data_IF_224853247645
#
_entry.id   IF_224853247645
#
_cell.length_a   1.000
_cell.length_b   1.000
_cell.length_c   1.000
_cell.angle_alpha   90.00
_cell.angle_beta   90.00
_cell.angle_gamma   90.00
#
_symmetry.space_group_name_H-M   'P 1'
#
loop_
_entity.id
_entity.type
_entity.pdbx_description
1 polymer ?
#
# COMPACT_ATOMS: atom_id res chain seq x y z
N UNK A 1 -9.98 -33.77 19.72
CA UNK A 1 -9.52 -34.28 18.34
C UNK A 1 -8.32 -33.61 18.53
N UNK A 2 -6.84 -34.73 17.73
CA UNK A 2 -5.65 -33.89 17.82
C UNK A 2 -5.79 -33.13 16.32
N UNK A 3 -5.03 -31.46 16.39
CA UNK A 3 -5.34 -30.84 15.72
C UNK A 3 -4.00 -30.73 14.88
N UNK A 4 -4.28 -31.55 13.35
CA UNK A 4 -3.16 -31.73 12.63
C UNK A 4 -2.51 -30.32 11.82
N UNK A 5 -1.49 -30.48 11.71
CA UNK A 5 -1.04 -29.15 11.18
C UNK A 5 -1.42 -28.53 9.61
N UNK A 6 -1.57 -27.87 9.35
CA UNK A 6 -2.25 -27.20 8.00
C UNK A 6 -1.35 -26.12 7.35
N UNK A 7 -0.55 -26.54 6.67
CA UNK A 7 0.12 -25.33 5.82
C UNK A 7 -0.13 -25.01 4.25
N UNK A 8 -1.10 -25.55 3.97
CA UNK A 8 -1.73 -25.30 2.70
C UNK A 8 -2.83 -25.29 1.89
N UNK A 9 -3.89 -25.23 3.37
CA UNK A 9 -5.38 -25.17 3.29
C UNK A 9 -5.94 -23.62 3.89
N UNK A 10 -7.22 -23.52 3.08
CA UNK A 10 -7.92 -22.61 4.15
C UNK A 10 -8.79 -23.08 4.53
N UNK A 11 -9.60 -24.12 4.10
CA UNK A 11 -10.33 -24.74 5.41
C UNK A 11 -9.85 -26.48 5.59
N UNK A 12 -9.61 -26.96 6.26
CA UNK A 12 -9.45 -28.46 6.77
C UNK A 12 -11.10 -29.38 6.73
N UNK A 13 -11.15 -30.02 5.82
CA UNK A 13 -12.47 -30.92 5.28
C UNK A 13 -11.86 -32.12 5.85
N UNK A 14 -11.09 -32.41 6.60
CA UNK A 14 -10.75 -33.74 7.19
C UNK A 14 -11.57 -33.91 8.42
N UNK A 15 -12.37 -33.25 9.09
CA UNK A 15 -12.94 -33.55 10.19
C UNK A 15 -14.60 -33.42 9.94
N UNK A 16 -15.43 -35.01 10.02
CA UNK A 16 -16.10 -35.02 10.16
C UNK A 16 -17.18 -34.05 10.59
N UNK A 17 -18.31 -33.86 9.91
CA UNK A 17 -19.47 -32.98 10.21
C UNK A 17 -19.10 -31.55 9.98
N UNK A 18 -17.73 -30.64 10.18
CA UNK A 18 -17.32 -29.52 10.69
C UNK A 18 -16.23 -29.46 9.59
N UNK A 19 -15.96 -28.09 9.64
CA UNK A 19 -15.01 -27.31 8.82
C UNK A 19 -14.11 -26.65 9.23
N UNK A 20 -12.81 -26.42 9.76
CA UNK A 20 -12.03 -25.81 10.46
C UNK A 20 -11.40 -24.84 9.23
N UNK A 21 -11.25 -23.41 9.97
CA UNK A 21 -10.50 -22.14 9.30
C UNK A 21 -8.93 -22.26 9.86
N UNK A 22 -8.61 -22.87 8.28
CA UNK A 22 -6.50 -22.89 8.81
C UNK A 22 -6.00 -21.62 7.73
N UNK A 23 -6.79 -20.66 7.37
CA UNK A 23 -6.27 -19.87 5.79
C UNK A 23 -5.14 -18.61 7.09
N UNK A 24 -4.90 -17.74 6.32
CA UNK A 24 -3.21 -16.67 6.76
C UNK A 24 -3.99 -15.90 7.22
N UNK A 25 -3.14 -15.88 8.61
CA UNK A 25 -3.40 -15.19 9.68
C UNK A 25 -4.01 -16.25 10.78
N UNK A 26 -4.28 -16.85 10.88
CA UNK A 26 -4.86 -18.25 12.10
C UNK A 26 -4.06 -18.90 12.71
N UNK A 27 -3.37 -18.53 13.92
CA UNK A 27 -2.55 -19.82 14.90
C UNK A 27 -3.58 -20.57 15.13
N UNK A 28 -3.43 -22.40 15.54
CA UNK A 28 -4.13 -23.65 15.77
C UNK A 28 -5.02 -23.33 16.95
N UNK A 29 -4.58 -22.16 17.73
CA UNK A 29 -5.52 -21.96 18.85
C UNK A 29 -7.21 -20.93 18.61
N UNK A 30 -6.40 -20.20 17.26
CA UNK A 30 -7.58 -19.33 16.80
C UNK A 30 -8.27 -19.67 15.59
N UNK A 31 -8.00 -21.26 15.34
CA UNK A 31 -9.35 -21.53 14.12
C UNK A 31 -10.65 -21.61 14.59
N UNK A 32 -11.05 -20.98 13.90
CA UNK A 32 -12.31 -21.34 14.42
C UNK A 32 -13.20 -23.30 13.54
N UNK A 33 -13.79 -23.44 14.44
CA UNK A 33 -15.06 -24.85 14.11
C UNK A 33 -15.84 -24.50 13.41
N UNK A 34 -16.79 -24.47 12.40
CA UNK A 34 -17.59 -24.31 11.66
C UNK A 34 -18.35 -25.74 11.32
N UNK A 35 -19.71 -25.73 11.27
CA UNK A 35 -20.73 -26.63 11.06
C UNK A 35 -20.36 -26.82 9.21
N UNK A 36 -20.42 -27.92 8.75
CA UNK A 36 -19.87 -28.47 7.29
C UNK A 36 -20.73 -27.48 6.12
N UNK A 37 -19.80 -26.72 5.89
CA UNK A 37 -20.58 -25.51 4.80
C UNK A 37 -20.30 -26.45 3.20
N UNK A 38 -21.55 -26.64 2.22
CA UNK A 38 -21.13 -27.14 1.04
C UNK A 38 -20.70 -25.83 0.10
N UNK A 39 -20.87 -24.99 0.14
CA UNK A 39 -19.95 -23.50 -0.98
C UNK A 39 -18.88 -23.70 -0.02
N UNK A 40 -18.19 -23.51 1.25
CA UNK A 40 -17.09 -23.89 1.55
C UNK A 40 -16.14 -24.74 0.94
N UNK A 41 -17.11 -25.94 1.15
CA UNK A 41 -16.28 -27.01 0.52
C UNK A 41 -15.75 -27.26 -0.83
N UNK A 42 -17.04 -26.78 -1.30
CA UNK A 42 -16.25 -26.65 -3.28
C UNK A 42 -15.47 -25.80 -3.16
N UNK A 43 -15.58 -24.12 -2.79
CA UNK A 43 -14.56 -23.21 -2.81
C UNK A 43 -13.05 -23.93 -2.49
N UNK A 44 -13.03 -24.22 -1.63
CA UNK A 44 -11.52 -25.22 -1.00
C UNK A 44 -11.05 -26.67 -2.50
N UNK A 45 -11.89 -26.68 -2.42
CA UNK A 45 -11.58 -27.55 -3.76
C UNK A 45 -11.15 -27.33 -5.12
N UNK A 46 -11.87 -26.18 -5.30
CA UNK A 46 -12.03 -25.70 -6.22
C UNK A 46 -10.03 -25.05 -6.23
N UNK A 47 -9.40 -24.29 -5.03
CA UNK A 47 -8.73 -23.68 -4.66
C UNK A 47 -7.51 -24.44 -5.11
N UNK A 48 -7.86 -25.70 -3.93
CA UNK A 48 -6.61 -26.54 -4.12
C UNK A 48 -6.53 -26.94 -5.60
N UNK A 49 -7.17 -27.55 -6.41
CA UNK A 49 -7.19 -27.23 -7.84
C UNK A 49 -6.23 -26.21 -8.53
N UNK A 50 -6.51 -25.12 -8.03
CA UNK A 50 -5.89 -24.19 -9.03
C UNK A 50 -4.82 -24.22 -8.61
N UNK A 51 -4.21 -24.33 -7.22
CA UNK A 51 -2.69 -23.80 -6.77
C UNK A 51 -2.06 -25.14 -7.42
N UNK A 52 -2.30 -26.71 -7.24
CA UNK A 52 -1.90 -27.66 -7.53
C UNK A 52 -1.94 -27.82 -9.54
N UNK A 53 -2.46 -27.41 -9.97
CA UNK A 53 -2.37 -27.03 -11.30
C UNK A 53 -1.19 -25.44 -11.87
N UNK A 54 -0.90 -24.99 -10.54
CA UNK A 54 -0.18 -24.02 -10.58
C UNK A 54 -0.76 -22.66 -11.17
N UNK A 55 -1.84 -22.72 -10.93
CA UNK A 55 -2.67 -21.76 -11.68
C UNK A 55 -2.70 -20.30 -10.72
N UNK A 56 -2.67 -20.74 -9.63
CA UNK A 56 -3.09 -19.52 -8.59
C UNK A 56 -1.47 -19.34 -7.83
N UNK A 57 -0.62 -18.24 -7.82
CA UNK A 57 0.33 -18.25 -7.12
C UNK A 57 -0.34 -17.62 -5.52
N UNK A 58 1.37 -17.71 -4.84
CA UNK A 58 0.61 -16.92 -3.32
C UNK A 58 0.67 -15.49 -3.55
N UNK A 59 0.75 -14.99 -4.67
CA UNK A 59 1.26 -13.38 -4.94
C UNK A 59 -0.42 -12.98 -5.04
N UNK A 60 -0.72 -13.83 -5.97
CA UNK A 60 -2.30 -13.69 -6.65
C UNK A 60 -3.02 -14.25 -5.68
N UNK A 61 -3.26 -15.25 -5.20
CA UNK A 61 -3.86 -15.25 -3.51
C UNK A 61 -4.35 -14.26 -2.88
N UNK A 62 -2.92 -13.48 -2.62
CA UNK A 62 -2.61 -12.16 -1.60
C UNK A 62 -3.41 -11.10 -2.15
N UNK A 63 -3.50 -10.68 -3.49
CA UNK A 63 -3.90 -9.94 -4.06
C UNK A 63 -5.69 -10.27 -3.94
N UNK A 64 -6.14 -11.05 -4.76
CA UNK A 64 -7.20 -11.12 -4.30
C UNK A 64 -7.87 -11.52 -3.47
N UNK A 65 -7.35 -11.70 -2.47
CA UNK A 65 -8.03 -11.26 -1.06
C UNK A 65 -8.24 -9.93 -0.59
N UNK A 66 -7.14 -9.02 -0.60
CA UNK A 66 -7.06 -7.77 -0.42
C UNK A 66 -8.49 -6.98 -1.34
N UNK A 67 -8.55 -7.50 -2.56
CA UNK A 67 -9.31 -6.78 -3.27
C UNK A 67 -10.63 -7.04 -2.92
N UNK A 68 -11.24 -8.73 -2.79
CA UNK A 68 -12.56 -9.38 -1.95
C UNK A 68 -13.06 -8.04 -0.60
N UNK A 69 -11.81 -8.70 0.58
CA UNK A 69 -11.51 -7.78 1.45
C UNK A 69 -11.71 -6.37 1.44
N UNK A 70 -11.24 -6.02 0.48
CA UNK A 70 -11.56 -4.13 0.50
C UNK A 70 -12.81 -3.59 0.26
N UNK A 71 -13.70 -4.13 -1.40
CA UNK A 71 -14.99 -4.38 -1.45
C UNK A 71 -15.92 -4.67 -0.87
N UNK A 72 -15.75 -5.47 0.40
CA UNK A 72 -16.95 -5.98 1.19
C UNK A 72 -16.72 -4.93 2.62
N UNK A 73 -15.54 -4.50 2.31
CA UNK A 73 -15.46 -3.25 3.53
C UNK A 73 -16.37 -1.81 3.25
N UNK A 74 -16.21 -1.23 1.69
CA UNK A 74 -16.29 -0.56 1.19
C UNK A 74 -17.53 -0.23 0.88
N UNK A 75 -18.28 -1.36 0.32
CA UNK A 75 -19.56 -1.83 -0.14
C UNK A 75 -20.88 -2.06 0.88
N UNK A 76 -20.47 -2.65 2.23
CA UNK A 76 -20.92 -2.79 2.82
C UNK A 76 -21.91 -1.47 4.14
N UNK A 77 -22.56 -1.24 3.53
CA UNK A 77 -23.86 0.36 4.24
C UNK A 77 -23.23 -0.30 6.10
N UNK A 78 -22.67 0.81 6.92
CA UNK A 78 -22.45 -0.20 8.26
C UNK A 78 -23.20 -0.78 8.64
N UNK A 79 -22.56 -1.91 8.48
CA UNK A 79 -23.69 -3.56 8.73
C UNK A 79 -23.56 -4.54 9.95
N UNK A 80 -23.69 -3.05 10.91
CA UNK A 80 -23.12 -3.79 12.52
C UNK A 80 -24.06 -5.46 12.99
N UNK A 81 -24.43 -6.50 12.14
CA UNK A 81 -24.96 -7.13 12.46
C UNK A 81 -24.51 -8.72 12.32
N UNK A 82 -24.21 -9.31 13.43
CA UNK A 82 -23.85 -10.63 13.34
C UNK A 82 -22.64 -10.81 14.43
N UNK A 83 -22.35 -10.38 14.83
CA UNK A 83 -20.51 -10.30 15.15
C UNK A 83 -20.16 -9.45 16.60
N UNK A 84 -21.73 -8.71 17.08
CA UNK A 84 -21.01 -7.61 18.39
C UNK A 84 -20.71 -7.97 19.66
N UNK A 85 -20.63 -9.39 19.82
CA UNK A 85 -20.26 -9.95 20.84
C UNK A 85 -18.71 -10.58 20.47
N UNK A 86 -18.16 -10.68 19.67
CA UNK A 86 -17.12 -11.37 19.29
C UNK A 86 -15.95 -10.42 19.09
N UNK A 87 -14.54 -11.02 19.52
CA UNK A 87 -13.38 -10.08 19.90
C UNK A 87 -12.66 -9.18 18.49
N UNK A 88 -12.21 -8.73 18.30
CA UNK A 88 -11.91 -7.73 16.96
C UNK A 88 -11.24 -9.23 15.88
N UNK A 89 -10.22 -9.91 16.86
CA UNK A 89 -9.45 -10.85 15.59
C UNK A 89 -10.36 -11.75 15.31
N UNK A 90 -11.34 -12.45 16.11
CA UNK A 90 -12.86 -13.53 15.78
C UNK A 90 -13.31 -12.82 14.54
N UNK A 91 -14.03 -11.44 14.67
CA UNK A 91 -14.91 -11.06 13.57
C UNK A 91 -13.94 -10.68 12.34
N UNK A 92 -12.59 -10.13 12.26
CA UNK A 92 -11.86 -10.50 10.93
C UNK A 92 -11.51 -12.04 10.33
N UNK A 93 -11.40 -12.62 11.64
CA UNK A 93 -11.07 -14.25 11.25
C UNK A 93 -12.11 -14.73 10.45
N UNK A 94 -14.09 -14.65 11.03
CA UNK A 94 -14.85 -15.11 10.47
C UNK A 94 -15.39 -14.47 9.21
N UNK A 95 -14.90 -12.73 9.51
CA UNK A 95 -14.96 -11.88 8.20
C UNK A 95 -14.07 -12.66 6.62
N UNK A 96 -13.38 -12.75 7.00
CA UNK A 96 -11.97 -13.69 6.11
C UNK A 96 -12.82 -15.07 5.75
N UNK A 97 -13.15 -15.83 6.52
CA UNK A 97 -13.91 -17.04 6.49
C UNK A 97 -15.00 -16.97 5.64
N UNK A 98 -15.69 -16.07 5.86
CA UNK A 98 -17.03 -15.77 5.27
C UNK A 98 -16.80 -15.29 3.74
N UNK A 99 -15.75 -14.43 3.56
CA UNK A 99 -15.11 -14.54 2.13
C UNK A 99 -14.92 -15.23 1.21
N UNK A 100 -14.20 -16.06 1.70
CA UNK A 100 -13.81 -17.03 0.43
C UNK A 100 -14.00 -17.92 0.14
N UNK A 101 -15.06 -17.94 -0.11
CA UNK A 101 -15.66 -18.10 -1.66
C UNK A 101 -15.66 -17.54 -2.82
N UNK A 102 -16.32 -16.26 -2.37
CA UNK A 102 -15.90 -15.18 -3.33
C UNK A 102 -14.58 -15.10 -3.67
N UNK A 103 -13.56 -14.88 -3.04
CA UNK A 103 -12.44 -14.88 -3.40
C UNK A 103 -11.77 -15.81 -4.36
N UNK A 104 -12.28 -17.43 -4.12
CA UNK A 104 -11.91 -18.45 -5.08
C UNK A 104 -12.73 -18.68 -6.37
N UNK A 105 -14.20 -17.61 -6.23
CA UNK A 105 -14.77 -17.27 -7.25
C UNK A 105 -14.17 -16.16 -8.41
N UNK A 106 -13.46 -14.71 -7.84
CA UNK A 106 -12.59 -14.50 -8.44
C UNK A 106 -11.41 -14.90 -8.74
N UNK A 107 -10.70 -15.52 -8.15
CA UNK A 107 -9.31 -16.61 -8.57
C UNK A 107 -9.35 -17.46 -9.75
N UNK A 108 -10.79 -17.90 -9.71
CA UNK A 108 -10.97 -18.99 -10.91
C UNK A 108 -11.06 -17.75 -12.33
N UNK A 109 -11.28 -16.51 -12.08
CA UNK A 109 -11.23 -15.81 -13.80
C UNK A 109 -9.69 -14.79 -13.39
N UNK A 110 -9.52 -14.57 -12.49
CA UNK A 110 -8.04 -13.70 -12.54
C UNK A 110 -6.50 -14.97 -12.72
N UNK A 111 -6.97 -16.16 -12.87
CA UNK A 111 -5.88 -16.78 -13.26
C UNK A 111 -5.98 -17.60 -14.69
N UNK A 112 -6.62 -17.03 -15.28
CA UNK A 112 -7.20 -17.22 -16.54
C UNK A 112 -6.70 -16.65 -17.51
N UNK A 113 -5.54 -17.01 -18.15
CA UNK A 113 -4.98 -15.60 -18.66
C UNK A 113 -5.56 -15.29 -19.75
N UNK A 114 -6.29 -15.88 -20.85
CA UNK A 114 -7.16 -15.19 -22.02
C UNK A 114 -7.85 -14.76 -21.85
N UNK A 115 -8.28 -14.62 -20.32
CA UNK A 115 -9.64 -13.80 -19.71
C UNK A 115 -8.82 -12.21 -19.72
N UNK A 116 -7.71 -12.17 -18.61
CA UNK A 116 -6.96 -11.21 -18.39
C UNK A 116 -6.35 -10.34 -19.61
N UNK A 117 -6.13 -11.38 -20.15
CA UNK A 117 -5.04 -10.48 -22.03
C UNK A 117 -6.41 -9.74 -22.77
N UNK A 118 -7.83 -10.50 -22.52
CA UNK A 118 -8.62 -10.15 -23.38
C UNK A 118 -9.33 -8.87 -22.67
N UNK A 119 -9.47 -8.44 -21.56
CA UNK A 119 -9.50 -6.97 -20.34
C UNK A 119 -8.05 -6.48 -21.29
N UNK A 120 -7.06 -6.71 -21.30
CA UNK A 120 -5.92 -5.45 -21.54
C UNK A 120 -5.89 -5.09 -22.92
N UNK A 121 -6.94 -5.70 -23.47
CA UNK A 121 -7.18 -5.37 -24.77
C UNK A 121 -8.27 -4.26 -24.59
N UNK A 122 -9.34 -4.18 -24.05
CA UNK A 122 -10.53 -3.69 -24.15
C UNK A 122 -10.68 -2.01 -23.93
N UNK A 123 -11.32 -1.40 -24.32
CA UNK A 123 -11.22 -0.22 -24.63
C UNK A 123 -11.72 0.17 -22.47
N UNK A 124 -11.66 1.44 -22.62
CA UNK A 124 -11.45 1.91 -20.86
C UNK A 124 -13.21 2.06 -21.02
N UNK A 125 -14.06 2.54 -21.90
CA UNK A 125 -15.53 2.60 -21.26
C UNK A 125 -16.09 1.45 -21.30
N UNK A 126 -15.67 0.05 -21.83
CA UNK A 126 -16.16 -0.76 -21.86
C UNK A 126 -15.84 -2.26 -21.09
N UNK A 127 -14.83 -1.39 -20.67
CA UNK A 127 -13.75 -2.97 -19.77
C UNK A 127 -14.29 -3.02 -18.63
N UNK A 128 -15.04 -1.85 -17.78
CA UNK A 128 -15.69 -2.04 -16.68
C UNK A 128 -16.68 -3.02 -16.54
N UNK A 129 -17.91 -2.74 -17.78
CA UNK A 129 -19.06 -3.14 -17.76
C UNK A 129 -18.78 -5.01 -17.88
N UNK A 130 -17.33 -5.02 -18.58
CA UNK A 130 -17.37 -5.90 -18.92
C UNK A 130 -16.47 -7.61 -17.93
N UNK A 131 -15.57 -6.39 -17.10
CA UNK A 131 -15.23 -7.36 -15.91
C UNK A 131 -16.30 -7.84 -15.13
N UNK A 132 -17.06 -6.46 -15.18
CA UNK A 132 -18.28 -6.97 -14.19
C UNK A 132 -19.39 -8.02 -14.58
N UNK A 133 -19.69 -8.02 -15.56
CA UNK A 133 -20.25 -9.30 -16.53
C UNK A 133 -19.48 -10.67 -16.75
N UNK A 134 -18.27 -10.51 -16.71
CA UNK A 134 -17.47 -11.85 -16.48
C UNK A 134 -16.87 -12.11 -15.17
N UNK A 135 -17.13 -11.45 -14.08
CA UNK A 135 -17.42 -12.04 -12.70
C UNK A 135 -18.51 -12.77 -12.32
N UNK A 136 -18.02 -14.01 -11.49
CA UNK A 136 -19.12 -14.90 -11.24
C UNK A 136 -20.14 -14.19 -10.37
N UNK A 137 -21.64 -14.20 -9.72
CA UNK A 137 -22.27 -13.18 -9.07
C UNK A 137 -22.34 -13.04 -7.74
N UNK A 138 -20.93 -12.03 -7.61
CA UNK A 138 -20.76 -11.47 -6.32
C UNK A 138 -21.64 -10.81 -5.52
N UNK A 139 -22.50 -11.15 -4.68
CA UNK A 139 -23.44 -10.55 -3.95
C UNK A 139 -22.85 -9.67 -3.49
N UNK A 140 -23.85 -8.34 -3.82
CA UNK A 140 -23.87 -6.75 -3.04
C UNK A 140 -22.84 -6.21 -4.55
N UNK A 141 -23.07 -4.92 -4.22
CA UNK A 141 -21.79 -3.83 -4.86
C UNK A 141 -20.54 -4.56 -4.97
N UNK A 142 -20.54 -3.97 -6.28
CA UNK A 142 -18.95 -4.80 -7.09
C UNK A 142 -17.87 -3.66 -7.93
N UNK A 143 -18.57 -2.35 -7.80
CA UNK A 143 -17.80 -1.49 -8.40
C UNK A 143 -16.52 -1.50 -8.39
N UNK A 144 -16.19 -1.23 -6.16
CA UNK A 144 -14.97 -1.18 -5.49
C UNK A 144 -14.10 -2.43 -6.54
N UNK A 145 -14.55 -3.97 -6.38
CA UNK A 145 -13.56 -4.90 -6.85
C UNK A 145 -13.71 -4.74 -8.08
N UNK A 146 -14.83 -4.48 -8.98
CA UNK A 146 -13.76 -4.05 -10.83
C UNK A 146 -12.77 -3.32 -10.86
N UNK A 147 -12.95 -2.26 -9.94
CA UNK A 147 -11.81 -1.10 -10.44
C UNK A 147 -11.02 -1.50 -9.20
N UNK A 148 -10.95 -2.29 -8.54
CA UNK A 148 -9.11 -3.26 -7.70
C UNK A 148 -9.14 -4.38 -8.82
N UNK A 149 -9.61 -5.01 -9.80
CA UNK A 149 -9.22 -5.29 -10.63
C UNK A 149 -8.71 -4.82 -11.97
N UNK A 150 -9.25 -4.07 -12.14
CA UNK A 150 -9.03 -2.73 -13.74
C UNK A 150 -6.86 -1.94 -12.61
N UNK A 151 -7.64 -2.28 -11.50
CA UNK A 151 -5.85 -1.65 -11.00
C UNK A 151 -5.22 -3.11 -10.97
N UNK A 152 -5.32 -4.33 -10.78
CA UNK A 152 -4.38 -5.09 -10.42
C UNK A 152 -4.32 -5.62 -11.45
N UNK A 153 -4.87 -6.13 -12.58
CA UNK A 153 -3.92 -5.88 -14.63
C UNK A 153 -2.83 -5.19 -14.66
N UNK A 154 -2.75 -4.12 -13.82
CA UNK A 154 -1.47 -2.89 -13.90
C UNK A 154 -0.69 -3.86 -13.19
N UNK A 155 0.18 -5.06 -13.76
CA UNK A 155 1.14 -5.61 -12.87
C UNK A 155 2.69 -5.43 -13.30
N UNK A 156 3.58 -4.60 -13.09
CA UNK A 156 4.59 -4.50 -11.75
C UNK A 156 5.68 -3.60 -12.05
N UNK A 157 5.65 -2.55 -12.67
CA UNK A 157 6.74 -0.65 -12.46
C UNK A 157 8.59 -1.96 -11.37
N UNK A 158 7.93 -1.57 -9.95
CA UNK A 158 8.88 -0.44 -9.27
C UNK A 158 9.94 -1.03 -8.87
N UNK A 159 11.10 -0.89 -9.86
CA UNK A 159 11.81 -1.58 -9.59
C UNK A 159 12.59 -1.47 -7.56
N UNK A 160 12.62 -1.98 -7.18
CA UNK A 160 12.88 -2.63 -5.98
C UNK A 160 14.27 -1.51 -5.66
N UNK A 161 14.88 -0.60 -5.04
CA UNK A 161 15.81 0.31 -5.26
C UNK A 161 16.56 -0.32 -4.15
N UNK A 162 17.94 -0.44 -3.50
CA UNK A 162 18.36 -0.82 -2.30
C UNK A 162 18.21 0.41 -1.25
N UNK A 163 17.79 0.13 -0.26
CA UNK A 163 18.09 1.71 0.32
C UNK A 163 18.61 1.30 1.83
N UNK A 164 19.27 2.04 2.36
CA UNK A 164 19.85 1.80 3.48
C UNK A 164 19.31 1.63 4.81
N UNK A 165 17.47 1.69 4.60
CA UNK A 165 16.41 1.74 5.77
C UNK A 165 15.62 0.74 4.79
N UNK A 166 15.33 -0.44 5.24
CA UNK A 166 14.07 -1.55 4.19
C UNK A 166 12.97 -0.61 4.06
N UNK A 167 12.24 -0.84 2.86
CA UNK A 167 11.30 -0.01 2.18
C UNK A 167 10.34 -1.46 3.00
N UNK A 168 9.79 -0.29 3.62
CA UNK A 168 8.08 -1.38 3.88
C UNK A 168 6.96 -1.45 3.18
N UNK A 169 7.04 -0.81 2.00
CA UNK A 169 6.48 -1.68 0.70
C UNK A 169 6.94 -1.92 -0.41
N UNK A 170 6.90 -2.85 -0.70
CA UNK A 170 7.48 -3.22 -2.38
C UNK A 170 6.35 -2.71 -3.33
N UNK A 171 7.20 -2.00 -4.75
CA UNK A 171 6.24 -0.91 -5.57
C UNK A 171 5.84 -1.80 -7.11
N UNK A 172 4.59 -1.00 -7.22
CA UNK A 172 4.03 -2.03 -9.06
C UNK A 172 3.90 -0.74 -10.29
N UNK A 173 3.98 -1.31 -11.62
CA UNK A 173 3.07 -1.15 -12.63
C UNK A 173 3.99 -0.54 -13.85
N UNK A 174 3.19 0.85 -14.73
CA UNK A 174 3.85 2.08 -15.79
C UNK A 174 2.73 2.16 -16.46
N UNK A 175 1.96 2.67 -16.06
CA UNK A 175 0.48 2.57 -16.96
C UNK A 175 0.04 4.32 -17.11
N UNK A 176 -0.35 4.67 -18.14
CA UNK A 176 -1.55 5.66 -18.23
C UNK A 176 -2.28 5.82 -17.97
N UNK A 177 -2.87 6.21 -16.65
CA UNK A 177 -3.58 6.31 -16.21
C UNK A 177 -5.32 6.98 -16.72
N UNK A 178 -4.70 7.63 -17.47
CA UNK A 178 -6.09 8.65 -18.51
C UNK A 178 -6.66 7.58 -19.64
N UNK A 179 -6.14 6.14 -19.68
CA UNK A 179 -6.64 4.85 -20.51
C UNK A 179 -7.73 4.31 -19.20
N UNK A 180 -7.32 4.82 -18.20
CA UNK A 180 -8.21 3.56 -17.12
C UNK A 180 -9.37 4.24 -16.21
N UNK A 181 -9.05 5.64 -16.18
CA UNK A 181 -10.52 6.49 -15.54
C UNK A 181 -11.82 6.84 -16.99
N UNK A 182 -12.43 6.10 -16.19
CA UNK A 182 -13.68 6.93 -17.25
C UNK A 182 -14.06 8.04 -16.98
N UNK A 183 -13.98 9.27 -18.19
CA UNK A 183 -14.04 10.39 -17.35
C UNK A 183 -15.53 10.89 -17.61
N UNK A 184 -16.35 10.11 -18.30
CA UNK A 184 -17.85 10.22 -18.18
C UNK A 184 -18.22 10.01 -16.77
N UNK A 185 -17.83 9.06 -16.05
CA UNK A 185 -18.46 8.38 -14.68
C UNK A 185 -18.41 9.89 -13.65
N UNK A 186 -19.21 9.65 -12.98
CA UNK A 186 -19.61 11.16 -12.05
C UNK A 186 -18.49 11.15 -10.91
N UNK A 187 -17.16 10.77 -10.80
CA UNK A 187 -15.94 10.86 -9.96
C UNK A 187 -16.14 12.44 -9.28
N UNK A 188 -15.64 11.96 -7.82
CA UNK A 188 -15.26 13.67 -7.04
C UNK A 188 -14.51 14.14 -7.93
N UNK A 189 -14.79 15.56 -7.71
CA UNK A 189 -13.89 16.72 -8.64
C UNK A 189 -12.55 16.69 -8.67
N UNK A 190 -11.75 16.15 -7.31
CA UNK A 190 -10.42 15.94 -7.42
C UNK A 190 -9.74 14.72 -8.31
N UNK A 191 -10.27 13.80 -8.77
CA UNK A 191 -10.17 12.78 -9.51
C UNK A 191 -10.67 13.32 -11.20
N UNK A 192 -11.24 14.23 -11.24
CA UNK A 192 -12.05 15.24 -12.63
C UNK A 192 -10.69 15.96 -13.13
N UNK A 193 -10.22 16.67 -12.35
CA UNK A 193 -9.23 17.76 -12.26
C UNK A 193 -7.57 16.89 -12.53
N UNK A 194 -7.71 15.73 -11.58
CA UNK A 194 -6.12 14.74 -11.80
C UNK A 194 -6.41 13.20 -11.92
N UNK A 195 -6.92 12.79 -12.55
CA UNK A 195 -7.29 11.46 -13.47
C UNK A 195 -6.29 10.60 -12.55
N UNK A 196 -5.02 10.85 -13.14
CA UNK A 196 -3.64 9.85 -12.63
C UNK A 196 -3.45 10.00 -11.09
N UNK A 197 -3.82 11.02 -10.50
CA UNK A 197 -3.77 10.49 -8.97
C UNK A 197 -4.17 9.68 -8.26
N UNK A 198 -5.52 9.35 -8.99
CA UNK A 198 -5.86 8.16 -8.48
C UNK A 198 -5.05 6.90 -8.53
N UNK A 199 -4.53 6.79 -9.48
CA UNK A 199 -3.27 5.71 -9.55
C UNK A 199 -2.23 5.41 -8.27
N UNK A 200 -1.66 7.01 -7.44
CA UNK A 200 -1.06 6.34 -7.05
C UNK A 200 -1.80 6.53 -5.54
N UNK A 201 -3.35 6.27 -5.05
CA UNK A 201 -3.61 5.72 -3.70
C UNK A 201 -3.23 4.40 -3.35
N UNK A 202 -2.63 4.89 -1.86
CA UNK A 202 -2.19 3.54 -1.28
C UNK A 202 -3.14 2.44 -0.59
N UNK A 203 -3.99 1.90 -1.64
CA UNK A 203 -5.12 1.23 -1.30
C UNK A 203 -4.81 0.51 0.42
N UNK A 204 -3.91 -0.23 0.40
CA UNK A 204 -3.33 -1.04 1.45
C UNK A 204 -2.56 0.00 2.65
N UNK A 205 -2.84 1.08 3.00
CA UNK A 205 -2.71 2.39 3.77
C UNK A 205 -3.68 2.96 4.39
N UNK A 206 -4.91 3.41 3.50
CA UNK A 206 -5.86 3.78 3.66
C UNK A 206 -7.44 3.04 3.93
N UNK A 207 -7.58 3.29 5.47
CA UNK A 207 -8.72 2.23 6.32
C UNK A 207 -10.27 2.78 5.56
N UNK A 208 -11.26 2.35 6.05
CA UNK A 208 -12.67 2.48 5.59
C UNK A 208 -12.92 4.26 5.58
N UNK A 209 -11.96 5.34 7.17
CA UNK A 209 -12.29 6.25 7.20
C UNK A 209 -11.82 7.04 6.00
N UNK A 210 -11.04 6.35 5.13
CA UNK A 210 -10.21 7.26 3.90
C UNK A 210 -10.94 6.37 2.41
N UNK A 211 -12.33 6.89 2.01
CA UNK A 211 -12.26 6.69 0.99
C UNK A 211 -12.06 7.38 -0.57
N UNK A 212 -11.27 7.35 -1.27
CA UNK A 212 -11.07 8.20 -2.58
C UNK A 212 -12.38 8.60 -3.31
N UNK A 213 -12.90 7.81 -3.27
CA UNK A 213 -14.65 7.99 -3.78
C UNK A 213 -15.68 9.34 -3.03
N UNK A 214 -15.53 9.10 -1.97
CA UNK A 214 -16.46 10.01 -1.00
C UNK A 214 -15.76 11.78 -1.40
N UNK A 215 -16.81 12.42 -1.54
CA UNK A 215 -16.84 13.87 -2.36
C UNK A 215 -16.30 14.80 -0.74
N UNK A 216 -16.68 14.18 0.53
CA UNK A 216 -16.92 14.68 1.71
C UNK A 216 -15.70 14.68 2.30
N UNK A 217 -14.60 13.49 1.67
CA UNK A 217 -13.47 13.53 3.06
C UNK A 217 -11.88 14.22 1.85
N UNK A 218 -12.20 14.94 0.92
CA UNK A 218 -11.31 15.72 -0.20
C UNK A 218 -10.34 16.37 1.19
N UNK A 219 -10.52 16.73 2.15
CA UNK A 219 -9.87 17.36 2.82
C UNK A 219 -8.79 16.50 4.23
N UNK A 220 -9.36 15.35 4.19
CA UNK A 220 -8.79 14.42 4.89
C UNK A 220 -7.61 13.88 4.44
N UNK A 221 -6.16 14.08 5.03
CA UNK A 221 -4.92 13.20 4.68
C UNK A 221 -5.08 11.52 4.07
N UNK A 222 -4.60 10.93 3.21
CA UNK A 222 -4.35 9.86 2.84
C UNK A 222 -3.09 9.33 2.68
N UNK A 223 -2.67 8.07 2.30
CA UNK A 223 -1.52 7.86 1.77
C UNK A 223 -1.65 7.79 0.56
N UNK A 224 -0.33 7.63 -0.39
CA UNK A 224 -0.08 8.21 -1.88
C UNK A 224 0.85 7.40 -2.11
N UNK A 225 1.44 6.69 -3.39
CA UNK A 225 2.42 5.97 -3.30
C UNK A 225 2.90 6.01 -4.44
N UNK A 226 3.88 6.84 -5.25
CA UNK A 226 4.44 7.12 -6.86
C UNK A 226 5.60 5.48 -7.48
N UNK A 227 5.52 6.15 -8.58
CA UNK A 227 5.92 5.24 -9.43
C UNK A 227 7.55 4.88 -9.10
N UNK A 228 8.33 5.86 -7.86
CA UNK A 228 9.68 5.58 -7.88
C UNK A 228 9.97 4.45 -6.17
N UNK A 229 8.38 4.30 -5.80
CA UNK A 229 8.01 3.76 -4.55
C UNK A 229 7.94 4.34 -3.34
N UNK A 230 8.00 6.16 -3.50
CA UNK A 230 8.20 6.96 -2.14
C UNK A 230 6.73 7.30 -1.62
N UNK A 231 6.66 7.09 -0.80
CA UNK A 231 4.95 7.43 0.34
C UNK A 231 5.27 8.46 0.70
N UNK A 232 3.98 8.82 0.33
CA UNK A 232 3.42 10.50 1.54
C UNK A 232 2.21 10.90 1.26
N UNK A 233 1.94 11.23 2.86
CA UNK A 233 0.52 11.72 3.00
C UNK A 233 0.33 13.33 2.36
N UNK A 234 -1.09 13.19 1.92
CA UNK A 234 -1.48 14.47 1.60
C UNK A 234 -3.27 13.98 1.58
N UNK A 235 -3.87 15.77 1.03
CA UNK A 235 -5.23 14.92 0.89
C UNK A 235 -5.61 15.04 -0.43
N UNK A 236 -7.21 14.51 -0.86
CA UNK A 236 -7.70 13.94 -2.33
C UNK A 236 -7.33 15.40 -3.36
N UNK A 237 -7.97 16.34 -2.60
CA UNK A 237 -7.90 18.38 -2.62
C UNK A 237 -6.62 18.27 -3.22
N UNK A 238 -5.72 18.04 -2.39
CA UNK A 238 -4.57 19.11 -2.98
C UNK A 238 -3.78 17.43 -4.11
N UNK A 239 -3.93 16.38 -4.16
CA UNK A 239 -3.27 15.57 -5.00
C UNK A 239 -4.27 15.86 -6.47
N UNK A 240 -5.43 16.48 -6.28
CA UNK A 240 -5.99 16.94 -7.44
C UNK A 240 -5.85 18.22 -8.17
N UNK A 241 -4.45 19.00 -7.53
CA UNK A 241 -3.71 19.88 -8.21
C UNK A 241 -2.77 19.26 -9.51
N UNK A 242 -2.89 19.59 -10.85
CA UNK A 242 -1.55 19.33 -11.40
C UNK A 242 -0.50 19.35 -11.46
N UNK A 243 -0.12 20.33 -10.98
CA UNK A 243 1.08 20.74 -9.87
C UNK A 243 1.76 20.04 -8.94
N UNK A 244 0.65 19.00 -8.34
CA UNK A 244 0.80 18.26 -7.11
C UNK A 244 1.55 16.99 -7.63
N UNK A 245 2.53 16.59 -7.32
CA UNK A 245 2.97 15.26 -7.90
C UNK A 245 4.07 14.69 -6.75
N UNK A 246 4.45 13.65 -6.83
CA UNK A 246 5.61 13.02 -5.21
C UNK A 246 6.93 13.80 -5.22
N UNK A 247 6.32 14.41 -3.70
CA UNK A 247 7.23 15.65 -3.17
C UNK A 247 9.16 14.82 -3.14
N UNK A 248 8.92 13.68 -3.32
CA UNK A 248 10.53 12.95 -3.99
C UNK A 248 11.19 13.18 -5.02
N UNK A 249 10.11 12.68 -5.97
CA UNK A 249 10.66 13.02 -7.22
C UNK A 249 10.68 14.01 -7.90
N UNK A 250 9.91 14.91 -7.40
CA UNK A 250 10.00 16.13 -7.38
C UNK A 250 10.97 17.18 -5.99
N UNK A 251 11.91 16.77 -5.76
CA UNK A 251 13.01 17.28 -5.03
C UNK A 251 12.83 17.44 -3.70
N UNK A 252 11.56 17.82 -3.81
CA UNK A 252 10.77 18.80 -2.21
C UNK A 252 11.22 18.12 -0.90
N UNK A 253 10.91 16.51 -1.01
CA UNK A 253 11.66 16.19 0.42
C UNK A 253 12.95 14.90 -0.38
N UNK A 254 13.62 14.99 0.85
CA UNK A 254 15.03 14.06 0.82
C UNK A 254 13.84 12.21 0.86
N UNK A 255 14.60 11.78 0.03
CA UNK A 255 14.44 9.92 -0.06
C UNK A 255 15.61 9.38 1.06
N UNK A 256 15.10 9.00 2.15
CA UNK A 256 15.91 7.89 2.80
C UNK A 256 16.66 6.75 2.67
N UNK A 257 17.67 6.49 2.23
CA UNK A 257 18.71 5.54 1.72
C UNK A 257 19.16 5.80 -0.20
N UNK A 258 18.76 7.11 -0.32
CA UNK A 258 19.08 7.23 -1.77
C UNK A 258 19.38 8.98 -1.58
N UNK A 259 18.41 9.67 -1.50
CA UNK A 259 19.12 11.21 -1.55
C UNK A 259 18.90 12.44 -0.58
N UNK A 260 18.85 11.62 0.88
CA UNK A 260 19.20 12.00 1.50
C UNK A 260 20.93 12.45 1.98
N UNK A 261 21.15 13.35 3.08
CA UNK A 261 22.33 13.94 3.46
C UNK A 261 23.18 12.93 4.03
N UNK A 262 22.50 11.76 4.82
CA UNK A 262 23.29 10.82 5.34
C UNK A 262 24.13 9.99 4.07
N UNK A 263 23.27 9.29 3.61
CA UNK A 263 23.57 8.69 2.02
C UNK A 263 24.60 9.55 1.23
N UNK A 264 24.29 10.32 0.83
CA UNK A 264 24.76 11.41 0.11
C UNK A 264 26.47 12.41 0.36
N UNK A 265 26.32 12.59 1.79
CA UNK A 265 27.76 13.15 2.44
C UNK A 265 27.78 12.36 3.88
N UNK A 266 28.44 11.57 3.83
CA UNK A 266 28.27 10.98 5.39
C UNK A 266 28.93 11.37 6.14
N UNK A 267 30.01 11.79 5.95
CA UNK A 267 30.99 12.74 6.95
C UNK A 267 30.22 14.24 7.44
N UNK A 268 29.42 14.76 6.56
CA UNK A 268 28.67 16.20 6.76
C UNK A 268 27.66 15.40 8.22
N UNK A 269 27.01 13.92 7.65
CA UNK A 269 25.98 13.80 8.56
C UNK A 269 26.68 13.12 9.96
N UNK A 270 27.81 12.67 10.50
CA UNK A 270 28.78 12.83 11.12
C UNK A 270 28.88 14.01 12.19
N UNK A 271 28.99 15.02 11.16
CA UNK A 271 29.11 16.65 11.94
C UNK A 271 27.50 17.05 12.71
N UNK A 272 26.73 16.04 12.34
CA UNK A 272 25.21 17.16 13.01
C UNK A 272 24.97 16.63 14.20
N UNK A 273 24.63 17.63 15.21
CA UNK A 273 24.35 17.43 16.41
C UNK A 273 23.34 16.90 16.75
N UNK A 274 23.82 15.50 16.96
CA UNK A 274 22.15 14.57 17.98
C UNK A 274 21.63 14.72 18.86
N UNK A 275 22.20 16.06 20.16
CA UNK A 275 22.31 16.90 21.23
C UNK A 275 20.63 17.17 21.21
N UNK A 276 19.46 16.03 22.32
CA UNK A 276 18.44 16.56 22.07
C UNK A 276 17.49 17.18 21.97
N UNK A 277 16.67 18.07 21.42
CA UNK A 277 16.30 19.84 21.03
C UNK A 277 17.23 20.52 19.94
N UNK A 278 18.09 20.49 20.27
CA UNK A 278 19.54 20.85 18.82
C UNK A 278 18.51 21.03 17.76
N UNK A 279 17.98 19.96 17.22
CA UNK A 279 18.39 19.42 15.66
C UNK A 279 16.64 19.16 15.65
N UNK A 280 15.37 19.43 15.14
CA UNK A 280 14.36 19.02 14.28
C UNK A 280 14.44 17.54 13.44
N UNK A 281 14.09 16.81 13.59
CA UNK A 281 14.89 15.33 12.89
C UNK A 281 16.08 15.16 12.69
N UNK A 282 16.40 14.39 11.30
CA UNK A 282 18.33 14.01 11.91
C UNK A 282 18.29 13.43 9.73
N UNK A 283 19.74 13.24 9.78
CA UNK A 283 20.30 13.51 8.13
C UNK A 283 19.21 13.16 7.49
N UNK A 284 18.74 11.75 7.87
CA UNK A 284 17.96 10.80 6.94
C UNK A 284 16.89 11.14 5.99
N UNK A 285 16.19 12.38 6.58
CA UNK A 285 15.56 12.45 6.04
C UNK A 285 15.29 14.46 6.00
N UNK A 286 16.43 14.70 5.33
CA UNK A 286 16.69 16.40 4.42
C UNK A 286 17.82 15.96 2.94
N UNK A 287 17.62 16.80 2.69
CA UNK A 287 18.39 17.14 0.97
C UNK A 287 19.64 17.53 1.51
N UNK A 288 20.66 17.33 0.64
CA UNK A 288 21.96 18.24 0.91
C UNK A 288 22.06 19.35 0.27
N UNK A 289 21.03 19.55 -0.54
CA UNK A 289 20.80 21.39 -1.25
C UNK A 289 19.42 21.95 -0.28
N UNK A 290 19.06 21.55 1.19
CA UNK A 290 18.42 22.33 1.75
C UNK A 290 19.02 23.57 2.42
N UNK A 291 18.42 24.21 2.25
CA UNK A 291 18.34 25.97 2.93
C UNK A 291 18.58 25.42 4.38
N UNK A 292 17.51 24.48 4.82
CA UNK A 292 17.35 24.33 6.51
C UNK A 292 18.98 24.65 7.18
N UNK A 293 18.97 25.42 7.95
CA UNK A 293 19.96 26.10 9.18
C UNK A 293 19.98 24.64 10.10
N UNK A 294 20.92 24.01 10.47
CA UNK A 294 20.84 23.14 11.96
C UNK A 294 21.83 23.30 12.30
N UNK A 295 22.33 23.00 13.67
CA UNK A 295 23.19 22.49 14.64
C UNK A 295 24.09 22.10 14.33
N UNK A 296 25.17 21.78 13.98
CA UNK A 296 26.20 20.93 14.11
C UNK A 296 27.49 21.46 14.78
N UNK A 297 27.96 19.86 15.17
CA UNK A 297 29.27 19.52 16.17
C UNK A 297 30.43 18.18 15.17
N UNK A 298 31.67 19.39 15.50
CA UNK A 298 32.72 18.69 14.92
C UNK A 298 33.77 17.77 16.01
N UNK A 299 34.47 17.17 15.67
CA UNK A 299 35.05 15.60 16.08
C UNK A 299 35.60 16.44 17.23
N UNK A 300 36.19 17.95 17.59
CA UNK A 300 36.94 18.84 18.37
C UNK A 300 35.79 18.71 19.33
N UNK A 301 34.53 18.66 19.70
CA UNK A 301 33.33 19.25 20.21
C UNK A 301 32.68 20.71 19.96
N UNK A 302 33.41 21.26 19.08
CA UNK A 302 33.13 22.57 18.99
C UNK A 302 31.35 22.61 17.79
N UNK A 303 30.99 23.40 18.51
CA UNK A 303 29.25 23.98 18.41
C UNK A 303 28.84 25.21 17.24
N UNK A 304 28.26 24.69 16.14
CA UNK A 304 28.41 25.80 15.30
C UNK A 304 26.72 25.59 14.58
N UNK A 305 26.28 26.75 14.15
CA UNK A 305 24.67 26.86 13.10
C UNK A 305 25.19 27.01 11.43
N UNK A 306 25.00 26.02 10.48
CA UNK A 306 24.90 26.77 9.46
C UNK A 306 23.64 25.91 8.24
N UNK A 307 23.37 26.61 7.16
CA UNK A 307 22.54 25.80 6.31
C UNK A 307 23.28 24.38 5.42
N UNK A 308 22.52 23.51 5.40
CA UNK A 308 23.22 22.12 4.76
C UNK A 308 23.82 22.44 3.63
N UNK A 309 22.94 23.12 2.84
CA UNK A 309 23.63 23.66 1.34
C UNK A 309 24.92 24.21 1.24
N UNK A 310 25.45 24.72 2.45
CA UNK A 310 26.46 25.72 2.55
C UNK A 310 27.62 24.71 2.37
N UNK A 311 26.79 23.90 3.42
CA UNK A 311 28.42 22.90 4.08
C UNK A 311 28.61 21.93 2.85
N UNK A 312 28.00 21.20 2.02
CA UNK A 312 27.69 20.85 1.00
C UNK A 312 28.21 21.21 -0.41
N UNK A 313 28.17 22.61 -0.76
CA UNK A 313 28.34 23.29 -2.25
C UNK A 313 29.63 23.78 -1.79
N UNK A 314 30.19 24.41 0.07
CA UNK A 314 31.52 25.45 -0.28
C UNK A 314 32.53 24.36 0.76
N UNK A 315 32.41 23.64 1.26
CA UNK A 315 33.06 22.74 1.58
C UNK A 315 33.51 23.43 3.28
N UNK A 316 33.11 24.02 4.04
CA UNK A 316 32.64 25.00 5.05
C UNK A 316 33.56 24.16 5.97
N UNK A 317 34.12 23.78 6.82
CA UNK A 317 34.69 22.84 7.84
C UNK A 317 33.90 23.87 9.13
N UNK A 318 34.53 22.82 10.18
CA UNK A 318 34.07 23.95 11.65
C UNK A 318 34.97 25.47 11.66
N UNK A 319 34.31 26.38 11.76
CA UNK A 319 34.46 27.79 11.81
C UNK A 319 35.92 27.70 13.15
N UNK A 320 35.70 26.86 14.05
CA UNK A 320 36.82 27.24 15.04
C UNK A 320 37.84 26.73 14.78
N UNK A 321 38.10 25.72 14.15
CA UNK A 321 39.23 24.70 13.59
C UNK A 321 39.80 25.28 12.26
N UNK A 322 39.01 26.17 11.99
CA UNK A 322 39.32 26.84 10.69
C UNK A 322 40.25 28.17 11.21
N UNK A 323 39.73 28.68 12.36
CA UNK A 323 41.08 29.94 12.93
C UNK A 323 39.69 31.27 13.02
N UNK A 324 38.51 31.02 11.60
CA UNK A 324 38.32 31.86 11.19
C UNK A 324 36.74 32.72 12.73
N UNK A 325 36.61 31.93 13.68
CA UNK A 325 36.13 32.35 14.64
C UNK A 325 36.90 31.82 16.08
N UNK A 326 37.00 32.78 17.13
CA UNK A 326 37.25 32.46 18.06
C UNK A 326 36.34 31.10 19.15
N UNK A 327 36.67 30.35 19.49
CA UNK A 327 35.88 29.53 20.64
C UNK A 327 36.08 29.80 21.82
N UNK A 328 34.35 30.13 22.63
CA UNK A 328 34.94 30.63 24.20
C UNK A 328 33.69 29.60 24.75
N UNK A 329 34.36 28.98 25.54
CA UNK A 329 33.82 27.91 26.56
C UNK A 329 32.04 28.47 26.97
#
# INVERSE_FOLDING_TARGET
MEQIPHDRENWCLRHPGQMVWAGPGTSPESQPVLPFDRTQAVAERQFRRMVTCGRVSAQLHARVWEMVRDNATLTRACGRQGFLLLSADDREILGRASQFPVVVAVLGVLSTPTTVDRWRTTTADSLRARIANELPGIGGPVEVLVERIVLWMRESRRVTRPTRIASLYPPRDVVDAAAIIDVTAPYPLWIQRNPNAIAEWAWGLNDVTRNPWDAHDVSKKAWWACDDGHMWEASPATRGLATSGCPYCAGQRAWPGHTDLRTTHPDLAKEWDKTRGRNAGDPDHVSPDSGRRINWRCRSGHRWQAPIRVRVSKGRGCPYCAGTRVWKE
#
